data_IF_450880874986
#
_entry.id   IF_450880874986
#
_cell.length_a   1.000
_cell.length_b   1.000
_cell.length_c   1.000
_cell.angle_alpha   90.00
_cell.angle_beta   90.00
_cell.angle_gamma   90.00
#
_symmetry.space_group_name_H-M   'P 1'
#
loop_
_entity.id
_entity.type
_entity.pdbx_description
1 polymer ?
#
# COMPACT_ATOMS: atom_id res chain seq x y z
N UNK A 1 51.41 -15.83 -52.04
CA UNK A 1 50.63 -15.94 -50.75
C UNK A 1 50.96 -14.45 -50.34
N UNK A 2 50.07 -13.55 -50.86
CA UNK A 2 49.85 -12.22 -49.71
C UNK A 2 48.49 -12.17 -49.00
N UNK A 3 48.41 -11.80 -47.34
CA UNK A 3 48.38 -12.02 -46.31
C UNK A 3 46.91 -10.74 -46.63
N UNK A 4 45.36 -11.25 -46.35
CA UNK A 4 44.40 -10.76 -45.83
C UNK A 4 44.44 -10.44 -44.89
N UNK A 5 44.88 -9.68 -44.22
CA UNK A 5 44.76 -9.35 -42.71
C UNK A 5 44.24 -8.10 -42.33
N UNK A 6 43.96 -6.86 -43.08
CA UNK A 6 42.83 -6.09 -42.83
C UNK A 6 41.34 -5.93 -42.11
N UNK A 7 41.00 -7.38 -42.96
CA UNK A 7 39.20 -7.46 -42.71
C UNK A 7 39.02 -7.82 -40.83
N UNK A 8 40.26 -8.38 -40.62
CA UNK A 8 39.54 -9.25 -39.47
C UNK A 8 40.06 -8.51 -38.07
N UNK A 9 41.08 -7.44 -38.38
CA UNK A 9 40.91 -6.54 -37.32
C UNK A 9 39.51 -5.06 -37.23
N UNK A 10 39.17 -5.00 -38.83
CA UNK A 10 37.86 -3.90 -38.38
C UNK A 10 36.95 -4.92 -37.65
N UNK A 11 36.61 -6.10 -38.36
CA UNK A 11 35.41 -6.88 -37.03
C UNK A 11 35.57 -6.69 -35.92
N UNK A 12 36.52 -6.86 -35.32
CA UNK A 12 36.93 -6.85 -33.42
C UNK A 12 36.66 -5.61 -33.61
N UNK A 13 36.92 -4.47 -34.17
CA UNK A 13 37.03 -2.98 -33.48
C UNK A 13 35.25 -2.92 -33.43
N UNK A 14 34.36 -3.21 -34.64
CA UNK A 14 33.44 -2.98 -33.96
C UNK A 14 32.55 -3.86 -33.13
N UNK A 15 32.73 -4.76 -33.30
CA UNK A 15 32.29 -5.70 -31.72
C UNK A 15 32.35 -5.32 -30.58
N UNK A 16 34.19 -4.72 -30.18
CA UNK A 16 34.42 -3.53 -29.29
C UNK A 16 33.16 -2.34 -28.66
N UNK A 17 32.52 -1.86 -29.96
CA UNK A 17 31.76 -0.27 -29.46
C UNK A 17 30.10 -1.18 -29.38
N UNK A 18 30.18 -2.20 -29.43
CA UNK A 18 28.46 -2.79 -28.87
C UNK A 18 28.72 -3.74 -27.23
N UNK A 19 29.59 -3.61 -26.55
CA UNK A 19 29.95 -3.76 -25.47
C UNK A 19 30.36 -2.83 -24.50
N UNK A 20 30.07 -1.71 -24.38
CA UNK A 20 29.95 -0.14 -24.49
C UNK A 20 28.73 0.55 -24.11
N UNK A 21 27.90 0.23 -24.24
CA UNK A 21 26.25 0.64 -24.55
C UNK A 21 25.94 -0.56 -22.95
N UNK A 22 26.47 -0.05 -22.16
CA UNK A 22 26.13 -1.07 -20.75
C UNK A 22 26.18 -0.17 -19.85
N UNK A 23 26.40 1.27 -19.56
CA UNK A 23 26.57 1.90 -18.53
C UNK A 23 25.28 2.27 -18.42
N UNK A 24 24.77 1.11 -16.87
CA UNK A 24 23.47 1.50 -16.09
C UNK A 24 23.55 3.66 -16.02
N UNK A 25 23.18 4.06 -16.78
CA UNK A 25 22.67 5.51 -16.38
C UNK A 25 22.03 5.97 -15.39
N UNK A 26 22.54 5.70 -14.12
CA UNK A 26 22.13 6.13 -12.88
C UNK A 26 21.41 7.77 -13.40
N UNK A 27 20.04 7.50 -13.52
CA UNK A 27 19.15 8.93 -13.46
C UNK A 27 19.53 9.97 -12.84
N UNK A 28 19.78 11.54 -13.38
CA UNK A 28 20.23 12.28 -12.41
C UNK A 28 19.15 12.88 -11.48
N UNK A 29 17.70 12.48 -12.02
CA UNK A 29 16.65 12.93 -10.83
C UNK A 29 17.12 12.17 -9.20
N UNK A 30 17.01 12.93 -8.16
CA UNK A 30 16.99 13.00 -7.11
C UNK A 30 15.56 12.18 -6.89
N UNK A 31 16.03 11.20 -5.85
CA UNK A 31 14.10 10.27 -5.34
C UNK A 31 13.43 11.33 -5.10
N UNK A 32 13.03 12.49 -4.53
CA UNK A 32 12.57 13.77 -4.35
C UNK A 32 11.71 14.03 -5.08
N UNK A 33 12.93 14.41 -6.76
CA UNK A 33 12.10 14.76 -8.00
C UNK A 33 11.20 14.02 -8.60
N UNK A 34 12.16 12.58 -8.54
CA UNK A 34 11.05 11.13 -9.08
C UNK A 34 9.91 11.63 -8.63
N UNK A 35 9.81 11.14 -7.26
CA UNK A 35 8.12 11.52 -6.40
C UNK A 35 7.37 12.52 -6.99
N UNK A 36 8.34 14.21 -6.70
CA UNK A 36 7.39 14.95 -7.44
C UNK A 36 6.77 14.99 -8.96
N UNK A 37 7.50 14.62 -9.51
CA UNK A 37 7.19 14.01 -11.20
C UNK A 37 6.00 13.18 -10.97
N UNK A 38 6.23 12.39 -10.33
CA UNK A 38 5.02 11.18 -10.36
C UNK A 38 3.74 12.18 -9.71
N UNK A 39 3.83 12.80 -8.43
CA UNK A 39 2.54 13.52 -8.13
C UNK A 39 1.57 14.44 -9.40
N UNK A 40 2.71 15.09 -9.84
CA UNK A 40 1.70 15.53 -10.98
C UNK A 40 1.96 15.26 -12.22
N UNK A 41 2.68 13.91 -12.32
CA UNK A 41 1.78 13.14 -13.61
C UNK A 41 0.29 12.28 -13.19
N UNK A 42 0.33 11.50 -11.95
CA UNK A 42 -0.65 11.08 -11.39
C UNK A 42 -1.81 11.89 -11.39
N UNK A 43 -1.98 13.15 -10.83
CA UNK A 43 -3.03 14.04 -11.14
C UNK A 43 -3.79 13.91 -12.24
N UNK A 44 -2.78 13.62 -13.82
CA UNK A 44 -3.00 14.04 -14.77
C UNK A 44 -3.65 12.87 -15.84
N UNK A 45 -3.76 11.38 -14.63
CA UNK A 45 -4.59 10.60 -15.22
C UNK A 45 -6.03 10.64 -15.52
N UNK A 46 -6.44 9.70 -16.40
CA UNK A 46 -7.97 9.96 -16.68
C UNK A 46 -8.32 8.35 -16.58
N UNK A 47 -7.91 7.56 -16.14
CA UNK A 47 -7.89 5.72 -16.68
C UNK A 47 -6.93 5.02 -15.60
N UNK A 48 -7.33 4.78 -14.66
CA UNK A 48 -6.69 3.24 -13.85
C UNK A 48 -6.63 1.91 -14.09
N UNK A 49 -5.96 0.98 -14.03
CA UNK A 49 -6.34 -0.20 -13.36
C UNK A 49 -5.24 -0.37 -12.24
N UNK A 50 -5.99 -0.97 -11.07
CA UNK A 50 -5.27 -1.32 -10.10
C UNK A 50 -5.72 -2.97 -9.31
N UNK A 51 -4.33 -3.39 -9.19
CA UNK A 51 -4.43 -4.62 -8.35
C UNK A 51 -3.96 -4.76 -7.10
N UNK A 52 -4.70 -4.69 -6.05
CA UNK A 52 -4.31 -4.71 -4.40
C UNK A 52 -4.24 -6.10 -3.74
N UNK A 53 -3.65 -6.43 -3.06
CA UNK A 53 -2.97 -7.48 -2.54
C UNK A 53 -3.02 -7.32 -1.10
N UNK A 54 -3.47 -7.36 0.20
CA UNK A 54 -3.74 -6.94 1.68
C UNK A 54 -3.24 -8.60 2.17
N UNK A 55 -1.94 -8.71 2.91
CA UNK A 55 -2.03 -9.84 4.30
C UNK A 55 -1.91 -9.36 5.51
N UNK A 56 -2.67 -9.51 6.48
CA UNK A 56 -2.31 -9.17 7.71
C UNK A 56 -2.18 -10.40 8.64
N UNK A 57 -1.23 -10.52 9.17
CA UNK A 57 -0.58 -11.48 9.98
C UNK A 57 -0.77 -11.42 11.59
N UNK A 58 -1.50 -11.68 12.37
CA UNK A 58 -1.79 -11.20 13.22
C UNK A 58 -1.27 -12.33 14.72
N UNK A 59 -0.41 -12.14 15.58
CA UNK A 59 -0.24 -13.14 16.35
C UNK A 59 -0.97 -12.74 18.03
N UNK A 60 -1.16 -13.72 18.68
CA UNK A 60 -1.96 -13.12 20.23
C UNK A 60 -1.05 -14.03 21.02
N UNK A 61 -0.07 -13.06 21.75
CA UNK A 61 1.17 -13.81 22.81
C UNK A 61 0.83 -13.77 24.13
N UNK A 62 0.48 -14.39 24.65
CA UNK A 62 0.23 -14.26 26.67
C UNK A 62 -0.87 -13.88 27.13
N UNK A 63 -1.57 -13.93 26.38
CA UNK A 63 -3.06 -14.34 27.19
C UNK A 63 -3.06 -15.20 27.78
N UNK A 64 -3.55 -15.09 29.36
CA UNK A 64 -4.23 -16.07 30.08
C UNK A 64 -4.97 -16.65 30.11
N UNK A 65 -4.98 -18.10 28.88
CA UNK A 65 -6.04 -19.26 29.05
C UNK A 65 -6.21 -19.48 30.36
N UNK A 66 -7.53 -19.69 30.61
CA UNK A 66 -8.15 -20.15 31.90
C UNK A 66 -7.73 -22.16 32.11
N UNK A 67 -6.99 -22.15 31.10
CA UNK A 67 -6.82 -23.57 31.39
C UNK A 67 -4.75 -24.18 31.10
N UNK A 68 -4.47 -24.32 32.42
CA UNK A 68 -3.17 -24.76 32.50
C UNK A 68 -2.82 -25.65 31.09
N UNK A 69 -1.93 -24.79 30.79
CA UNK A 69 -0.78 -25.79 29.67
C UNK A 69 -0.65 -25.76 28.06
N UNK A 70 -1.62 -24.32 27.59
CA UNK A 70 -1.37 -24.20 26.23
C UNK A 70 -0.71 -22.69 26.00
N UNK A 71 0.74 -22.59 25.78
CA UNK A 71 1.13 -21.30 25.52
C UNK A 71 1.14 -21.12 23.95
N UNK A 72 -0.25 -21.83 23.13
CA UNK A 72 0.76 -21.82 21.58
C UNK A 72 0.22 -20.42 21.28
N UNK A 73 0.20 -19.71 20.08
CA UNK A 73 0.62 -18.75 19.68
C UNK A 73 -0.77 -18.77 18.59
N UNK A 74 -1.95 -17.82 18.89
CA UNK A 74 -3.36 -18.22 17.82
C UNK A 74 -2.29 -16.87 16.51
N UNK A 75 -2.01 -17.42 15.75
CA UNK A 75 -2.26 -16.73 14.51
C UNK A 75 -3.12 -16.72 13.47
N UNK A 76 -3.60 -15.30 13.48
CA UNK A 76 -4.71 -15.45 12.00
C UNK A 76 -4.18 -14.27 10.89
N UNK A 77 -4.42 -15.26 9.60
CA UNK A 77 -4.16 -14.38 8.91
C UNK A 77 -5.05 -14.11 8.07
N UNK A 78 -5.89 -13.17 7.63
CA UNK A 78 -6.49 -12.45 6.34
C UNK A 78 -5.99 -11.42 4.98
N UNK A 79 -6.61 -11.81 4.26
CA UNK A 79 -6.23 -11.75 3.26
C UNK A 79 -7.24 -11.63 2.32
N UNK A 80 -6.73 -10.36 1.69
CA UNK A 80 -7.64 -9.44 1.12
C UNK A 80 -7.41 -9.40 -0.11
N UNK A 81 -7.58 -10.02 -1.40
CA UNK A 81 -7.09 -9.26 -3.05
C UNK A 81 -8.45 -8.24 -3.97
N UNK A 82 -7.80 -7.58 -4.45
CA UNK A 82 -9.01 -7.33 -4.90
C UNK A 82 -8.50 -6.04 -6.43
N UNK A 83 -9.21 -6.20 -7.19
CA UNK A 83 -8.59 -5.91 -8.85
C UNK A 83 -9.96 -4.65 -9.26
N UNK A 84 -9.58 -3.98 -10.42
CA UNK A 84 -10.77 -2.38 -10.19
C UNK A 84 -10.32 -1.92 -11.37
N UNK A 85 -11.25 -0.83 -11.98
CA UNK A 85 -10.76 -0.41 -13.01
C UNK A 85 -11.76 1.31 -12.39
N UNK A 86 -10.35 2.57 -12.27
CA UNK A 86 -11.09 3.74 -12.59
C UNK A 86 -10.94 4.65 -13.75
N UNK A 87 -11.96 5.39 -14.10
CA UNK A 87 -12.74 6.18 -15.16
C UNK A 87 -12.43 7.40 -14.36
N UNK A 88 -11.68 8.32 -13.83
CA UNK A 88 -11.90 9.94 -13.42
C UNK A 88 -13.01 10.86 -14.41
N UNK A 89 -13.98 11.10 -14.21
CA UNK A 89 -13.64 11.66 -12.15
C UNK A 89 -14.74 10.74 -11.52
N UNK A 90 -15.85 9.98 -12.07
CA UNK A 90 -17.03 9.45 -11.51
C UNK A 90 -17.57 8.10 -11.78
N UNK A 91 -16.24 7.49 -11.98
CA UNK A 91 -17.01 5.84 -12.76
C UNK A 91 -15.80 5.19 -12.08
N UNK A 92 -16.26 4.10 -11.39
CA UNK A 92 -15.04 2.85 -11.32
C UNK A 92 -15.58 1.64 -10.97
N UNK A 93 -14.89 0.80 -11.07
CA UNK A 93 -15.13 -0.67 -10.79
C UNK A 93 -14.29 -1.68 -10.17
N UNK A 94 -14.78 -2.28 -8.68
CA UNK A 94 -14.02 -3.06 -8.01
C UNK A 94 -14.54 -4.46 -7.75
N UNK A 95 -13.55 -5.75 -7.31
CA UNK A 95 -14.17 -6.96 -6.81
C UNK A 95 -12.96 -7.01 -6.15
N UNK A 96 -13.31 -7.30 -4.88
CA UNK A 96 -12.89 -7.56 -3.69
C UNK A 96 -12.89 -9.05 -3.27
N UNK A 97 -12.00 -9.92 -2.89
CA UNK A 97 -12.29 -11.24 -1.73
C UNK A 97 -11.72 -10.79 -0.91
N UNK A 98 -12.24 -11.47 0.12
CA UNK A 98 -12.09 -11.92 1.45
C UNK A 98 -11.53 -13.26 1.67
N UNK A 99 -10.43 -13.94 2.17
CA UNK A 99 -10.08 -15.09 2.62
C UNK A 99 -9.33 -15.08 4.15
N UNK A 100 -9.92 -15.89 4.87
CA UNK A 100 -9.13 -15.78 6.10
C UNK A 100 -10.49 -16.46 6.87
N UNK A 101 -10.31 -16.17 8.49
CA UNK A 101 -11.32 -16.86 9.27
C UNK A 101 -11.95 -17.60 9.26
N UNK A 102 -11.97 -18.91 8.53
CA UNK A 102 -12.37 -19.80 8.03
C UNK A 102 -14.11 -19.80 7.14
N UNK A 103 -13.90 -17.97 6.54
CA UNK A 103 -14.93 -18.31 5.15
C UNK A 103 -14.43 -17.20 4.63
N UNK A 104 -14.58 -17.68 3.13
CA UNK A 104 -14.48 -16.83 2.16
C UNK A 104 -15.20 -15.77 1.95
N UNK A 105 -15.23 -14.36 1.36
CA UNK A 105 -16.38 -13.59 0.98
C UNK A 105 -15.84 -12.86 -0.02
N UNK A 106 -16.34 -12.52 -1.18
CA UNK A 106 -16.84 -12.09 -2.39
C UNK A 106 -17.04 -10.94 -2.60
N UNK A 107 -17.05 -9.63 -3.10
CA UNK A 107 -18.13 -8.47 -2.99
C UNK A 107 -17.52 -7.97 -4.45
N UNK A 108 -18.17 -7.01 -5.21
CA UNK A 108 -18.09 -6.31 -6.30
C UNK A 108 -19.11 -5.08 -6.18
N UNK A 109 -18.33 -3.68 -6.48
CA UNK A 109 -19.00 -2.47 -5.97
C UNK A 109 -18.67 -2.15 -7.87
N UNK A 110 -19.74 -0.79 -8.00
CA UNK A 110 -19.55 -0.10 -9.61
C UNK A 110 -19.64 1.08 -8.92
N UNK A 111 -19.39 2.16 -8.83
CA UNK A 111 -19.78 3.48 -8.88
C UNK A 111 -19.83 4.55 -10.32
N UNK A 112 -20.91 4.89 -9.96
CA UNK A 112 -21.41 5.43 -11.98
C UNK A 112 -22.16 6.82 -11.22
N UNK A 113 -21.61 8.17 -11.14
CA UNK A 113 -22.04 9.24 -10.87
C UNK A 113 -22.54 9.55 -9.44
N UNK A 114 -24.07 9.67 -9.17
CA UNK A 114 -24.50 9.76 -7.84
C UNK A 114 -24.69 8.17 -7.11
N UNK A 115 -24.72 7.39 -8.04
CA UNK A 115 -25.03 5.58 -7.60
C UNK A 115 -23.83 4.74 -7.68
N UNK A 116 -24.44 3.90 -6.32
CA UNK A 116 -22.88 2.63 -6.23
C UNK A 116 -23.68 1.72 -6.06
N UNK A 117 -23.38 0.89 -6.95
CA UNK A 117 -24.01 -0.70 -7.51
C UNK A 117 -23.02 -1.48 -5.90
N UNK A 118 -23.90 -2.48 -4.99
CA UNK A 118 -22.75 -3.46 -4.43
C UNK A 118 -23.83 -4.80 -5.23
N UNK A 119 -23.16 -6.04 -5.30
CA UNK A 119 -22.96 -6.91 -5.70
C UNK A 119 -23.15 -8.48 -4.23
N UNK A 120 -23.89 -8.74 -4.24
CA UNK A 120 -23.93 -9.87 -2.94
C UNK A 120 -23.20 -11.38 -3.66
N UNK A 121 -22.89 -11.81 -2.60
CA UNK A 121 -22.67 -13.59 -2.79
C UNK A 121 -23.59 -13.85 -4.03
N UNK A 122 -25.03 -14.01 -3.82
CA UNK A 122 -25.69 -14.70 -4.72
C UNK A 122 -25.40 -13.65 -6.08
N UNK A 123 -24.73 -12.81 -6.66
CA UNK A 123 -24.81 -11.96 -7.53
C UNK A 123 -25.86 -10.94 -7.98
N UNK A 124 -26.96 -10.79 -6.83
CA UNK A 124 -27.89 -9.88 -7.19
C UNK A 124 -26.83 -8.39 -6.61
N UNK A 125 -27.56 -7.59 -7.46
CA UNK A 125 -27.27 -5.84 -7.36
C UNK A 125 -27.91 -5.27 -6.69
N UNK A 126 -27.43 -4.50 -5.47
CA UNK A 126 -28.14 -3.28 -4.91
C UNK A 126 -28.02 -1.76 -5.41
N UNK A 127 -28.36 -1.02 -5.73
CA UNK A 127 -28.41 0.64 -5.71
C UNK A 127 -28.70 1.24 -4.76
N UNK A 128 -27.38 2.20 -4.08
CA UNK A 128 -27.25 3.08 -2.78
C UNK A 128 -26.90 4.57 -4.01
N UNK A 129 -27.96 5.29 -3.48
CA UNK A 129 -27.42 6.72 -3.62
C UNK A 129 -26.30 7.40 -2.60
N UNK A 130 -25.24 7.70 -2.98
CA UNK A 130 -24.17 8.25 -2.66
C UNK A 130 -24.49 9.06 -1.51
N UNK A 131 -25.28 10.21 -1.65
CA UNK A 131 -25.46 10.99 -0.39
C UNK A 131 -25.87 10.68 0.90
N UNK A 132 -26.51 8.85 0.35
CA UNK A 132 -26.83 7.91 1.58
C UNK A 132 -25.90 7.22 2.23
N UNK A 133 -24.33 7.03 1.95
CA UNK A 133 -23.46 6.88 2.18
C UNK A 133 -22.86 8.11 3.17
N UNK A 134 -22.63 8.00 4.13
CA UNK A 134 -22.35 9.36 5.17
C UNK A 134 -20.68 9.27 4.87
N UNK A 135 -20.52 10.76 4.88
CA UNK A 135 -19.05 11.01 4.60
C UNK A 135 -18.22 10.02 5.24
N UNK A 136 -18.49 10.27 6.95
CA UNK A 136 -17.22 9.61 7.44
C UNK A 136 -17.68 8.19 7.79
N UNK A 137 -17.81 7.23 6.90
CA UNK A 137 -18.19 6.07 6.97
C UNK A 137 -17.44 5.24 5.68
N UNK A 138 -16.04 4.63 6.25
CA UNK A 138 -15.55 3.81 5.83
C UNK A 138 -16.37 2.93 4.90
N UNK A 139 -17.53 2.83 4.37
CA UNK A 139 -18.26 2.25 3.03
C UNK A 139 -18.30 1.39 1.86
N UNK A 140 -17.53 2.67 1.12
CA UNK A 140 -17.25 2.16 -0.13
C UNK A 140 -15.60 1.75 0.07
N UNK A 141 -15.65 0.69 -0.08
CA UNK A 141 -13.88 0.10 -0.35
C UNK A 141 -13.20 0.70 -1.53
N UNK A 142 -13.53 1.55 -2.79
CA UNK A 142 -13.64 2.20 -3.69
C UNK A 142 -13.21 3.65 -3.25
N UNK A 143 -13.55 4.48 -1.85
CA UNK A 143 -13.16 5.43 -1.48
C UNK A 143 -11.81 5.95 -1.04
N UNK A 144 -10.86 4.31 -1.02
CA UNK A 144 -9.85 4.06 -0.20
C UNK A 144 -8.86 3.63 -1.10
N UNK A 145 -9.11 3.30 -2.53
CA UNK A 145 -8.29 2.95 -3.82
C UNK A 145 -7.72 3.54 -4.67
N UNK A 146 -8.52 4.87 -4.89
CA UNK A 146 -8.88 5.78 -6.02
C UNK A 146 -7.59 6.38 -6.33
N UNK A 147 -7.52 7.45 -7.08
CA UNK A 147 -6.21 8.01 -7.75
C UNK A 147 -6.17 9.40 -6.47
N UNK A 148 -6.67 9.76 -6.08
CA UNK A 148 -7.18 11.39 -5.51
C UNK A 148 -6.19 10.66 -3.90
N UNK A 149 -6.21 9.39 -3.73
CA UNK A 149 -5.88 8.99 -2.40
C UNK A 149 -4.02 8.51 -2.23
N UNK A 150 -3.90 7.95 -3.57
CA UNK A 150 -2.90 7.71 -3.97
C UNK A 150 -1.55 9.12 -4.03
N UNK A 151 -2.21 9.88 -4.67
CA UNK A 151 -1.80 11.48 -4.31
C UNK A 151 -1.52 12.06 -2.90
N UNK A 152 -2.49 11.64 -2.27
CA UNK A 152 -1.82 11.66 -0.26
C UNK A 152 -0.96 11.21 0.08
N UNK A 153 -0.65 9.87 -0.59
CA UNK A 153 0.62 9.06 0.03
C UNK A 153 1.75 9.95 -0.32
N UNK A 154 1.56 10.45 -1.82
CA UNK A 154 3.05 10.65 -2.24
C UNK A 154 3.23 11.86 -1.71
N UNK A 155 2.15 12.54 -1.49
CA UNK A 155 2.43 13.92 -0.52
C UNK A 155 3.24 13.66 0.99
N UNK A 156 2.25 12.49 1.45
CA UNK A 156 3.35 12.57 2.44
C UNK A 156 4.95 11.66 2.30
N UNK A 157 4.34 11.00 1.81
CA UNK A 157 6.04 10.77 0.93
C UNK A 157 6.90 11.94 0.92
N UNK A 158 6.68 13.19 0.42
CA UNK A 158 7.25 14.15 -0.19
C UNK A 158 7.76 14.91 1.53
N UNK A 159 6.79 14.93 2.24
CA UNK A 159 7.20 15.97 3.63
C UNK A 159 7.95 14.82 4.56
N UNK A 160 7.81 13.49 4.70
CA UNK A 160 8.92 12.95 5.59
C UNK A 160 10.37 12.79 4.99
N UNK A 161 11.40 12.86 5.87
CA UNK A 161 12.82 13.47 5.01
C UNK A 161 13.42 11.96 4.68
N UNK A 162 12.61 10.68 4.80
CA UNK A 162 13.84 9.32 5.04
C UNK A 162 13.13 8.93 3.60
N UNK A 163 13.40 9.55 2.56
CA UNK A 163 13.26 9.23 1.25
C UNK A 163 15.09 8.20 1.17
N UNK A 164 14.70 6.62 0.85
CA UNK A 164 15.74 5.88 -0.20
C UNK A 164 15.68 5.43 -1.44
N UNK A 165 16.49 5.79 -1.75
CA UNK A 165 16.88 5.26 -3.47
C UNK A 165 17.49 3.70 -3.74
N UNK A 166 17.09 3.43 -3.71
CA UNK A 166 17.24 1.56 -3.96
C UNK A 166 17.85 1.38 -5.69
N UNK A 167 18.00 2.86 -6.44
CA UNK A 167 18.03 2.80 -7.68
C UNK A 167 17.02 2.34 -8.84
N UNK A 168 17.56 1.85 -10.41
CA UNK A 168 16.41 1.15 -10.97
C UNK A 168 16.12 -0.42 -10.62
N UNK A 169 15.07 -0.89 -10.80
CA UNK A 169 14.65 -2.68 -10.59
C UNK A 169 13.93 -2.84 -11.76
N UNK A 170 14.12 -4.06 -12.55
CA UNK A 170 13.08 -4.67 -13.30
C UNK A 170 11.84 -5.36 -12.91
N UNK A 171 10.61 -4.42 -13.02
CA UNK A 171 9.44 -5.14 -12.56
C UNK A 171 8.90 -5.55 -13.89
N UNK A 172 8.11 -6.50 -14.20
CA UNK A 172 7.38 -6.99 -15.40
C UNK A 172 7.90 -6.37 -16.73
N UNK A 173 9.42 -6.52 -16.98
CA UNK A 173 9.80 -6.21 -18.14
C UNK A 173 9.69 -4.67 -18.39
N UNK A 174 9.11 -3.93 -17.14
CA UNK A 174 9.97 -2.53 -17.50
C UNK A 174 11.03 -2.27 -16.45
N UNK A 175 12.08 -1.52 -16.68
CA UNK A 175 13.00 -0.91 -15.53
C UNK A 175 12.09 0.72 -14.89
N UNK A 176 12.27 0.40 -13.79
CA UNK A 176 11.97 1.22 -13.06
C UNK A 176 12.40 2.08 -11.67
N UNK A 177 12.36 2.88 -11.40
CA UNK A 177 13.26 3.52 -9.86
C UNK A 177 12.15 3.40 -9.11
N UNK A 178 13.09 2.74 -8.27
CA UNK A 178 12.64 2.24 -6.78
C UNK A 178 13.23 3.36 -5.28
N UNK A 179 12.08 3.54 -4.97
CA UNK A 179 12.11 4.83 -4.11
C UNK A 179 10.99 4.18 -2.84
N UNK A 180 12.16 4.28 -1.66
CA UNK A 180 11.30 3.87 -0.09
C UNK A 180 11.30 5.09 0.60
N UNK A 181 10.26 4.69 1.22
CA UNK A 181 9.85 5.89 2.33
C UNK A 181 9.73 5.42 4.27
N UNK A 182 10.46 5.44 5.05
CA UNK A 182 10.00 4.76 6.32
C UNK A 182 9.11 6.11 7.25
N UNK A 183 8.18 5.84 7.86
CA UNK A 183 7.05 6.24 8.42
C UNK A 183 7.44 5.57 10.16
N UNK A 184 7.51 6.92 10.37
CA UNK A 184 7.57 6.20 12.24
C UNK A 184 6.50 6.69 12.71
N UNK A 185 6.16 7.01 14.06
CA UNK A 185 4.70 6.37 14.82
C UNK A 185 3.71 7.94 14.30
N UNK A 186 5.22 9.06 14.22
CA UNK A 186 4.62 10.84 13.55
C UNK A 186 4.11 10.44 12.44
N UNK A 187 4.49 9.88 11.44
CA UNK A 187 4.24 9.64 10.06
C UNK A 187 3.55 8.77 9.98
N UNK A 188 2.76 7.20 10.54
CA UNK A 188 2.25 7.01 10.29
C UNK A 188 0.67 7.30 11.49
N UNK A 189 1.11 8.48 12.25
CA UNK A 189 -0.14 9.48 13.00
C UNK A 189 -1.05 10.05 11.79
N UNK A 190 0.02 10.46 11.16
CA UNK A 190 -0.07 11.59 9.86
C UNK A 190 -0.90 10.50 8.85
N UNK A 191 -0.66 9.97 8.33
CA UNK A 191 -0.82 8.98 7.24
C UNK A 191 -2.34 8.59 7.47
N UNK A 192 -2.48 7.90 8.89
CA UNK A 192 -4.24 7.65 9.56
C UNK A 192 -5.08 9.15 9.50
N UNK A 193 -4.55 9.76 9.83
CA UNK A 193 -5.46 11.34 9.86
C UNK A 193 -5.48 11.99 8.06
N UNK A 194 -4.59 11.72 7.13
CA UNK A 194 -5.09 12.28 5.98
C UNK A 194 -6.05 11.08 5.46
N UNK A 195 -6.44 10.04 5.41
CA UNK A 195 -7.16 9.13 4.96
C UNK A 195 -8.61 9.03 5.76
N UNK A 196 -8.32 10.65 6.81
CA UNK A 196 -9.76 10.69 8.04
C UNK A 196 -10.39 9.38 9.19
N UNK A 197 -9.20 8.43 8.82
CA UNK A 197 -9.05 7.62 9.85
C UNK A 197 -9.49 8.01 11.12
N UNK A 198 -8.99 9.15 11.78
CA UNK A 198 -8.85 10.20 13.04
C UNK A 198 -9.86 10.96 12.89
N UNK A 199 -10.68 11.12 12.27
CA UNK A 199 -11.48 12.26 11.74
C UNK A 199 -12.48 11.84 12.87
N UNK A 200 -13.24 13.26 13.70
CA UNK A 200 -14.27 12.65 14.32
C UNK A 200 -14.14 11.94 15.60
N UNK A 201 -12.96 11.33 15.75
CA UNK A 201 -12.40 10.96 17.13
C UNK A 201 -12.28 11.82 18.24
N UNK A 202 -13.01 11.89 19.33
CA UNK A 202 -13.20 12.88 20.20
C UNK A 202 -13.06 12.07 21.73
N UNK A 203 -12.75 12.77 22.80
CA UNK A 203 -12.58 12.12 23.91
C UNK A 203 -12.51 11.03 24.01
N UNK A 204 -13.01 10.09 25.12
CA UNK A 204 -12.24 9.29 25.44
C UNK A 204 -11.88 8.15 24.31
N UNK A 205 -12.59 8.24 23.01
CA UNK A 205 -11.97 7.25 21.98
C UNK A 205 -11.04 7.94 21.27
N UNK A 206 -10.40 9.43 21.59
CA UNK A 206 -8.95 9.96 21.06
C UNK A 206 -7.80 9.43 22.29
N UNK A 207 -8.51 9.50 23.44
CA UNK A 207 -7.41 9.01 24.44
C UNK A 207 -6.82 7.37 24.48
N UNK A 208 -8.20 6.37 24.06
CA UNK A 208 -8.00 5.28 23.73
C UNK A 208 -6.74 4.98 22.52
N UNK A 209 -7.50 5.53 21.38
CA UNK A 209 -6.38 5.83 20.53
C UNK A 209 -4.90 5.49 20.77
N UNK A 210 -4.79 6.87 21.31
CA UNK A 210 -3.52 7.34 22.01
C UNK A 210 -3.06 6.91 22.71
N UNK A 211 -3.53 6.06 23.56
CA UNK A 211 -3.23 5.24 24.56
C UNK A 211 -2.49 3.80 24.03
N UNK A 212 -3.11 3.09 23.41
CA UNK A 212 -2.78 1.93 22.02
C UNK A 212 -1.60 2.39 21.26
N UNK A 213 -1.92 3.70 20.60
CA UNK A 213 -1.06 4.40 19.70
C UNK A 213 0.58 4.23 20.09
N UNK A 214 0.56 4.90 21.27
CA UNK A 214 2.09 5.08 22.15
C UNK A 214 2.45 3.48 22.96
N UNK A 215 1.63 2.77 23.26
CA UNK A 215 2.01 1.34 23.81
C UNK A 215 2.96 0.68 23.30
N UNK A 216 2.81 0.42 21.56
CA UNK A 216 3.35 0.02 20.37
C UNK A 216 4.68 -0.16 20.70
N UNK A 217 5.43 -1.05 21.00
CA UNK A 217 7.10 -1.14 21.19
C UNK A 217 7.46 -0.46 19.66
N UNK A 218 7.19 -1.24 19.10
CA UNK A 218 7.49 -1.14 17.62
C UNK A 218 6.47 -0.94 16.95
N UNK A 219 6.36 0.17 16.15
CA UNK A 219 5.50 0.72 14.94
C UNK A 219 6.39 1.59 13.94
N UNK A 220 6.32 1.10 12.98
CA UNK A 220 6.92 1.35 11.84
C UNK A 220 6.01 0.82 10.44
N UNK A 221 5.72 1.56 9.65
CA UNK A 221 5.35 1.40 8.21
C UNK A 221 7.01 1.96 7.23
N UNK A 222 6.73 1.33 6.09
CA UNK A 222 7.20 1.45 4.82
C UNK A 222 7.00 1.68 3.56
N UNK A 223 6.78 2.92 2.61
CA UNK A 223 5.85 2.95 1.84
C UNK A 223 7.14 2.81 0.89
N UNK A 224 6.97 1.77 -0.71
CA UNK A 224 7.67 1.09 -1.63
C UNK A 224 6.79 2.00 -2.67
N UNK A 225 7.58 2.51 -3.55
CA UNK A 225 7.24 3.26 -4.72
C UNK A 225 8.39 2.48 -6.19
N UNK A 226 7.90 1.98 -7.02
CA UNK A 226 8.41 2.05 -8.08
C UNK A 226 7.74 2.14 -9.41
N UNK A 227 8.56 3.29 -10.01
CA UNK A 227 8.31 5.07 -10.66
C UNK A 227 8.95 4.08 -12.00
N UNK A 228 7.88 4.74 -13.57
CA UNK A 228 8.96 4.99 -14.44
C UNK A 228 9.36 6.31 -14.40
N UNK A 229 10.55 6.50 -14.50
CA UNK A 229 10.69 7.74 -15.03
C UNK A 229 10.95 8.42 -15.95
N UNK A 230 10.31 7.84 -17.41
CA UNK A 230 9.92 8.84 -18.38
C UNK A 230 8.90 8.96 -18.95
N UNK A 231 7.46 8.59 -17.70
CA UNK A 231 6.27 8.46 -17.73
C UNK A 231 6.03 9.55 -16.80
N UNK A 232 6.86 8.93 -15.75
CA UNK A 232 6.42 9.68 -14.00
C UNK A 232 5.10 8.83 -13.43
N UNK A 233 4.44 7.54 -14.01
CA UNK A 233 3.87 6.66 -13.65
C UNK A 233 4.50 6.13 -12.79
N UNK A 234 3.39 5.55 -12.02
CA UNK A 234 3.58 4.95 -10.88
C UNK A 234 2.75 3.46 -11.22
N UNK A 235 3.74 2.20 -11.42
CA UNK A 235 3.29 0.96 -11.30
C UNK A 235 3.02 0.10 -10.63
N UNK A 236 3.72 0.33 -9.51
CA UNK A 236 3.78 -0.56 -8.01
C UNK A 236 3.74 0.29 -6.83
N UNK A 237 3.07 -0.10 -5.68
CA UNK A 237 2.60 1.02 -4.70
C UNK A 237 2.53 -0.37 -3.67
N UNK A 238 3.87 -0.26 -2.41
CA UNK A 238 3.54 -1.56 -1.44
C UNK A 238 3.57 -0.60 -0.36
N UNK A 239 3.17 -1.04 0.48
CA UNK A 239 3.36 -0.30 1.88
C UNK A 239 2.93 -1.92 3.32
N UNK A 240 4.38 -1.66 3.54
CA UNK A 240 4.81 -2.94 4.73
C UNK A 240 4.28 -1.90 5.90
N UNK A 241 3.77 -2.59 7.24
CA UNK A 241 3.61 -1.84 8.05
C UNK A 241 3.61 -3.02 9.66
N UNK A 242 4.51 -2.85 10.54
CA UNK A 242 5.01 -3.90 11.67
C UNK A 242 4.46 -3.35 12.88
N UNK A 243 4.07 -3.75 13.49
CA UNK A 243 3.42 -3.62 14.80
C UNK A 243 3.07 -4.77 15.88
N UNK A 244 4.04 -4.54 17.03
CA UNK A 244 4.37 -5.04 18.00
C UNK A 244 3.68 -4.45 19.23
N UNK A 245 2.68 -4.89 20.01
CA UNK A 245 1.69 -4.29 20.80
C UNK A 245 2.11 -5.22 22.09
N UNK A 246 2.19 -4.41 24.04
CA UNK A 246 2.10 -5.05 24.72
C UNK A 246 1.39 -5.14 25.62
N UNK A 247 0.16 -6.16 25.31
CA UNK A 247 -1.25 -6.06 25.83
C UNK A 247 -1.35 -6.00 26.80
N UNK A 248 -0.01 -6.57 27.75
CA UNK A 248 0.18 -6.56 29.22
C UNK A 248 -1.01 -5.26 30.02
N UNK A 249 -0.53 -4.06 29.59
CA UNK A 249 -1.28 -3.00 29.87
C UNK A 249 -2.65 -2.64 30.15
N UNK A 250 -3.30 -3.37 28.85
CA UNK A 250 -4.36 -3.19 28.94
C UNK A 250 -5.84 -4.39 29.79
N UNK A 251 -5.19 -5.01 30.63
CA UNK A 251 -5.27 -6.39 31.22
C UNK A 251 -5.30 -5.81 33.12
N UNK A 252 -6.65 -5.37 33.21
CA UNK A 252 -6.51 -5.35 34.81
C UNK A 252 -6.60 -6.46 35.46
N UNK A 253 -6.43 -6.85 36.18
CA UNK A 253 -6.50 -8.29 37.02
C UNK A 253 -7.81 -8.08 37.41
N UNK A 254 -8.46 -9.12 37.30
CA UNK A 254 -9.61 -9.47 38.23
C UNK A 254 -9.67 -9.93 39.51
N UNK A 255 -10.05 -9.32 40.45
CA UNK A 255 -9.92 -9.38 42.24
C UNK A 255 -10.18 -11.03 42.27
N UNK A 256 -9.40 -11.83 42.41
CA UNK A 256 -9.95 -12.87 42.71
C UNK A 256 -10.63 -13.03 43.81
N UNK A 257 -11.97 -14.32 43.66
CA UNK A 257 -12.61 -14.73 44.12
C UNK A 257 -12.03 -15.93 45.68
N UNK A 258 -11.37 -15.20 46.64
CA UNK A 258 -11.46 -15.90 47.27
C UNK A 258 -12.26 -17.26 47.34
N UNK A 259 -12.34 -18.15 47.31
CA UNK A 259 -13.18 -19.60 47.64
C UNK A 259 -12.45 -20.19 49.05
#
# INVERSE_FOLDING_TARGET
MRRSIPAFLAMVAILLFMSACGSNSSSSLSAGQVISNTSSAMKQLKTVHVNMTVAVTAGVSGLPTTTTGSSTPNSYTININGSGDEVLPDQASLKVSLGGLGSNYSFAEITKGQQVYIQNKQGQWYVIDKSKLSSNSSTSVLSSASVPDFNKLLDLAQKNAKLTDHGDETLNGASLRHISVTLDKNGIKQLLQSYGQLQGMTGTSQQTFDQFFNSAKDLNATLDFWIDESTSYLHRFEMKFNLNLDLSQFITPTPGSTT
#
